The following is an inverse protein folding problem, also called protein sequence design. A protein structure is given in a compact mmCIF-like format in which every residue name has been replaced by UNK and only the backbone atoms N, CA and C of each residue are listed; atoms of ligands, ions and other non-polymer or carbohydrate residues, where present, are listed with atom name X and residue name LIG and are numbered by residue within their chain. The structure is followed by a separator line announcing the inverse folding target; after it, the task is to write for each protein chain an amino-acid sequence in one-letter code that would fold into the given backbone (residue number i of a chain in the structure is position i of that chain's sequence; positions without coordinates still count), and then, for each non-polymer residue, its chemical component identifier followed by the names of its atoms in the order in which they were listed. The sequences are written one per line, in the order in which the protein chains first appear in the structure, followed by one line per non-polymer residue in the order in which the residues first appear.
data_IF_974335716096
#
_entry.id   IF_974335716096
#
_cell.length_a   1.000
_cell.length_b   1.000
_cell.length_c   1.000
_cell.angle_alpha   90.00
_cell.angle_beta   90.00
_cell.angle_gamma   90.00
#
_symmetry.space_group_name_H-M   'P 1'
#
loop_
_entity.id
_entity.type
_entity.pdbx_description
1 polymer ?
#
# COMPACT_ATOMS: atom_id res chain seq x y z
N UNK A 1 81.27 -8.09 13.59
CA UNK A 1 81.63 -6.59 13.48
C UNK A 1 80.82 -6.18 14.36
N UNK A 2 80.30 -5.49 15.58
CA UNK A 2 80.15 -4.39 15.98
C UNK A 2 79.39 -3.19 15.50
N UNK A 3 78.25 -2.60 16.42
CA UNK A 3 78.19 -2.19 17.67
C UNK A 3 76.98 -1.96 17.34
N UNK A 4 76.24 -2.33 18.51
CA UNK A 4 76.04 -1.07 19.93
C UNK A 4 74.89 0.09 20.17
N UNK A 5 73.94 -0.11 21.00
CA UNK A 5 73.51 0.78 21.66
C UNK A 5 73.83 1.98 21.83
N UNK A 6 72.57 3.22 22.87
CA UNK A 6 71.86 3.10 23.70
C UNK A 6 70.90 3.39 23.74
N UNK A 7 70.55 3.06 25.07
CA UNK A 7 68.87 3.36 25.66
C UNK A 7 68.83 5.21 26.11
N UNK A 8 67.81 5.40 25.80
CA UNK A 8 67.25 6.72 26.82
C UNK A 8 66.00 6.65 27.66
N UNK A 9 66.13 6.17 28.65
CA UNK A 9 64.85 6.60 29.68
C UNK A 9 64.25 8.04 30.09
N UNK A 10 63.65 8.43 30.06
CA UNK A 10 62.67 9.69 30.56
C UNK A 10 61.77 9.56 30.88
N UNK A 11 60.94 9.37 32.25
CA UNK A 11 60.04 9.55 33.10
C UNK A 11 58.71 10.46 32.61
N UNK A 12 57.98 10.32 32.73
CA UNK A 12 56.28 11.10 32.26
C UNK A 12 55.69 11.05 33.35
N UNK A 13 55.40 11.94 34.16
CA UNK A 13 54.77 12.04 35.20
C UNK A 13 52.88 11.38 35.45
N UNK A 14 53.07 11.08 36.31
CA UNK A 14 51.24 10.86 36.62
C UNK A 14 49.99 12.47 36.88
N UNK A 15 49.56 12.54 35.79
CA UNK A 15 48.66 13.51 36.12
C UNK A 15 47.39 12.60 36.49
N UNK A 16 46.60 13.05 37.76
CA UNK A 16 45.69 12.70 38.23
C UNK A 16 45.06 12.99 37.41
N UNK A 17 43.68 11.50 37.04
CA UNK A 17 42.63 12.21 36.75
C UNK A 17 41.44 12.13 37.09
N UNK A 18 40.58 13.37 37.66
CA UNK A 18 39.24 13.85 38.28
C UNK A 18 38.78 13.40 37.71
N UNK A 19 37.58 12.71 38.28
CA UNK A 19 36.40 11.72 37.85
C UNK A 19 35.29 12.90 38.10
N UNK A 20 34.81 13.34 37.04
CA UNK A 20 33.76 14.10 36.77
C UNK A 20 32.75 13.07 37.79
N UNK A 21 31.31 14.15 38.74
CA UNK A 21 30.14 13.12 39.55
C UNK A 21 29.33 12.86 38.62
N UNK A 22 29.05 11.58 38.58
CA UNK A 22 28.12 10.69 37.68
C UNK A 22 26.51 11.17 37.72
N UNK A 23 26.41 11.84 36.56
CA UNK A 23 25.70 12.46 36.26
C UNK A 23 24.31 11.14 36.52
N UNK A 24 23.24 11.93 37.25
CA UNK A 24 22.12 11.18 37.59
C UNK A 24 21.22 10.84 36.30
N UNK A 25 20.40 9.44 36.14
CA UNK A 25 19.46 9.45 34.91
C UNK A 25 18.67 10.50 34.98
N UNK A 26 18.14 11.20 34.39
CA UNK A 26 17.46 12.75 33.85
C UNK A 26 15.84 11.24 34.11
N UNK A 27 14.79 11.50 34.74
CA UNK A 27 14.08 10.78 34.70
C UNK A 27 12.93 10.99 33.67
N UNK A 28 12.87 10.08 32.51
CA UNK A 28 12.36 10.14 31.42
C UNK A 28 10.85 10.24 31.54
N UNK A 29 10.39 11.43 31.41
CA UNK A 29 8.71 11.83 31.91
C UNK A 29 8.40 11.04 30.29
N UNK A 30 7.53 9.80 30.65
CA UNK A 30 6.61 9.52 30.06
C UNK A 30 5.98 10.52 28.47
N UNK A 31 6.43 10.97 28.01
CA UNK A 31 5.63 11.57 26.89
C UNK A 31 4.97 11.34 26.15
N UNK A 32 3.97 11.34 26.36
CA UNK A 32 2.71 10.59 25.45
C UNK A 32 2.47 10.44 23.71
N UNK A 33 3.26 9.69 23.67
CA UNK A 33 4.12 9.11 22.48
C UNK A 33 4.56 10.06 21.33
N UNK A 34 4.28 11.33 21.76
CA UNK A 34 4.69 12.56 20.51
C UNK A 34 5.98 12.48 20.52
N UNK A 35 6.71 12.18 19.24
CA UNK A 35 7.87 12.49 18.83
C UNK A 35 8.51 14.14 19.28
N UNK A 36 9.44 14.07 20.14
CA UNK A 36 9.91 15.34 20.95
C UNK A 36 10.22 16.13 19.09
N UNK A 37 10.99 15.98 18.19
CA UNK A 37 11.46 16.34 16.64
C UNK A 37 10.30 16.75 16.14
N UNK A 38 9.49 17.73 16.00
CA UNK A 38 8.61 17.83 15.18
C UNK A 38 8.96 18.11 13.54
N UNK A 39 10.03 17.85 12.93
CA UNK A 39 10.38 17.78 11.37
C UNK A 39 9.59 16.84 10.59
N UNK A 40 8.62 17.19 9.86
CA UNK A 40 8.13 16.75 9.17
C UNK A 40 9.31 15.25 8.35
N UNK A 41 9.24 13.66 8.99
CA UNK A 41 9.77 12.77 8.00
C UNK A 41 10.58 12.90 6.95
N UNK A 42 9.36 13.57 5.98
CA UNK A 42 9.53 13.65 4.52
C UNK A 42 10.50 15.02 3.99
N UNK A 43 10.80 15.94 4.59
CA UNK A 43 11.49 17.37 4.40
C UNK A 43 12.70 17.36 4.24
N UNK A 44 13.14 16.34 5.69
CA UNK A 44 14.88 16.17 5.96
C UNK A 44 15.21 14.39 5.97
N UNK A 45 14.89 13.14 5.41
CA UNK A 45 15.34 12.51 5.35
C UNK A 45 16.26 12.60 4.11
N UNK A 46 17.39 12.06 3.72
CA UNK A 46 18.42 12.86 2.40
C UNK A 46 17.67 11.28 1.93
N UNK A 47 17.39 9.71 2.39
CA UNK A 47 16.97 8.78 1.75
C UNK A 47 15.54 8.34 1.79
N UNK A 48 15.35 8.43 0.38
CA UNK A 48 13.51 7.65 -0.47
C UNK A 48 13.91 7.20 -1.20
N UNK A 49 13.64 5.69 -0.37
CA UNK A 49 14.30 4.33 -2.18
C UNK A 49 13.30 4.20 -3.32
N UNK A 50 12.27 5.05 -3.00
CA UNK A 50 11.35 4.71 -4.47
C UNK A 50 11.57 5.95 -5.41
N UNK A 51 12.16 7.32 -4.78
CA UNK A 51 12.83 8.31 -5.83
C UNK A 51 14.28 7.92 -6.03
N UNK A 52 14.65 7.34 -5.70
CA UNK A 52 16.33 6.99 -5.86
C UNK A 52 16.27 5.68 -6.59
N UNK A 53 15.23 5.05 -7.07
CA UNK A 53 15.26 4.16 -7.91
C UNK A 53 15.74 4.30 -9.70
N UNK A 54 16.04 3.72 -10.06
CA UNK A 54 16.71 3.90 -11.41
C UNK A 54 15.40 4.78 -12.39
N UNK A 55 15.79 5.40 -13.54
CA UNK A 55 14.47 6.02 -14.09
C UNK A 55 14.07 5.10 -14.63
N UNK A 56 12.59 5.82 -15.19
CA UNK A 56 11.55 5.13 -15.36
C UNK A 56 11.83 4.34 -16.57
N UNK A 57 10.93 2.99 -16.95
CA UNK A 57 11.07 2.32 -18.34
C UNK A 57 10.07 2.54 -19.34
N UNK A 58 10.28 3.41 -20.40
CA UNK A 58 9.68 3.46 -20.93
C UNK A 58 8.19 2.52 -21.79
N UNK A 59 8.65 1.18 -22.21
CA UNK A 59 7.74 0.27 -22.61
C UNK A 59 7.21 -0.17 -21.53
N UNK A 60 7.91 -0.62 -20.33
CA UNK A 60 6.95 -0.92 -18.82
C UNK A 60 5.35 0.58 -18.76
N UNK A 61 6.02 0.99 -19.26
CA UNK A 61 4.65 2.33 -18.28
C UNK A 61 3.81 2.06 -19.73
N UNK A 62 3.83 2.21 -20.77
CA UNK A 62 3.11 1.93 -22.09
C UNK A 62 2.22 0.71 -21.50
N UNK A 63 2.73 -0.31 -21.45
CA UNK A 63 1.95 -1.98 -21.20
C UNK A 63 1.08 -0.88 -19.97
N UNK A 64 1.82 -0.61 -18.96
CA UNK A 64 0.98 0.01 -17.45
C UNK A 64 -0.29 1.04 -17.54
N UNK A 65 -0.29 1.87 -18.73
CA UNK A 65 -1.34 2.40 -19.12
C UNK A 65 -2.80 1.47 -19.37
N UNK A 66 -2.34 0.36 -19.81
CA UNK A 66 -3.71 -0.67 -19.92
C UNK A 66 -4.01 -1.16 -18.95
N UNK A 67 -3.42 -0.98 -17.28
CA UNK A 67 -4.01 -1.57 -16.29
C UNK A 67 -5.04 -0.72 -16.11
N UNK A 68 -5.22 0.27 -16.12
CA UNK A 68 -6.78 1.33 -16.01
C UNK A 68 -7.79 0.75 -16.93
N UNK A 69 -7.72 -0.04 -17.94
CA UNK A 69 -8.65 -0.58 -18.80
C UNK A 69 -9.35 -1.84 -18.36
N UNK A 70 -10.43 -1.59 -17.67
CA UNK A 70 -11.09 -2.65 -16.00
C UNK A 70 -12.38 -2.37 -17.49
N UNK A 71 -12.68 -1.74 -18.19
CA UNK A 71 -14.15 -1.70 -18.61
C UNK A 71 -14.32 -2.63 -19.98
N UNK A 72 -13.01 -2.56 -21.02
CA UNK A 72 -12.74 -3.52 -21.76
C UNK A 72 -12.43 -5.04 -21.98
N UNK A 73 -12.67 -5.68 -23.08
CA UNK A 73 -12.22 -6.86 -22.78
C UNK A 73 -11.02 -7.17 -23.50
N UNK A 74 -10.23 -7.88 -24.15
CA UNK A 74 -8.77 -8.20 -24.58
C UNK A 74 -9.09 -8.52 -26.06
N UNK A 75 -9.06 -7.70 -27.12
CA UNK A 75 -9.66 -8.59 -28.43
C UNK A 75 -9.23 -9.52 -28.20
N UNK A 76 -10.32 -10.71 -29.11
CA UNK A 76 -10.81 -11.98 -29.15
C UNK A 76 -10.58 -12.95 -27.69
N UNK A 77 -10.31 -12.43 -26.57
CA UNK A 77 -9.89 -13.20 -25.23
C UNK A 77 -11.17 -12.34 -23.94
N UNK A 78 -11.99 -13.48 -23.55
CA UNK A 78 -12.82 -13.56 -22.62
C UNK A 78 -11.96 -12.88 -21.36
N UNK A 79 -11.35 -11.85 -20.92
CA UNK A 79 -10.64 -11.41 -19.98
C UNK A 79 -10.39 -9.71 -20.42
N UNK A 80 -10.27 -8.72 -19.09
CA UNK A 80 -10.88 -7.72 -18.84
C UNK A 80 -8.73 -7.11 -19.58
N UNK A 81 -9.15 -6.12 -20.53
CA UNK A 81 -7.76 -5.47 -21.18
C UNK A 81 -6.68 -5.35 -19.79
N UNK A 82 -7.25 -5.11 -18.92
CA UNK A 82 -6.14 -4.71 -17.38
C UNK A 82 -5.31 -5.78 -16.89
N UNK A 83 -6.46 -7.35 -17.01
CA UNK A 83 -5.69 -8.46 -16.95
C UNK A 83 -4.39 -8.96 -17.90
N UNK A 84 -4.88 -8.34 -19.25
CA UNK A 84 -3.99 -9.11 -20.23
C UNK A 84 -2.71 -8.19 -20.47
N UNK A 85 -3.01 -6.53 -19.85
CA UNK A 85 -1.52 -5.72 -19.93
C UNK A 85 -0.68 -6.17 -18.76
N UNK A 86 -1.80 -6.64 -17.08
CA UNK A 86 -0.67 -7.70 -16.22
C UNK A 86 -0.13 -8.40 -16.92
N UNK A 87 -0.60 -9.44 -17.58
CA UNK A 87 0.44 -11.10 -18.26
C UNK A 87 1.37 -10.17 -19.16
N UNK A 88 1.14 -9.43 -19.91
CA UNK A 88 2.30 -9.00 -20.78
C UNK A 88 3.71 -8.25 -19.99
N UNK A 89 3.36 -7.76 -19.35
CA UNK A 89 4.06 -7.04 -18.34
C UNK A 89 4.86 -8.33 -17.19
N UNK A 90 3.91 -9.37 -16.73
CA UNK A 90 4.89 -10.57 -16.49
C UNK A 90 5.89 -11.49 -17.33
N UNK A 91 5.11 -11.38 -18.79
CA UNK A 91 5.91 -11.97 -19.82
C UNK A 91 7.32 -11.24 -19.53
N UNK A 92 6.83 -10.01 -19.88
CA UNK A 92 8.44 -9.00 -19.92
C UNK A 92 9.07 -9.28 -18.83
N UNK A 93 8.86 -9.58 -17.43
CA UNK A 93 9.44 -10.04 -16.39
C UNK A 93 10.34 -10.79 -16.30
N UNK A 94 9.51 -11.95 -17.17
CA UNK A 94 9.88 -13.10 -17.45
C UNK A 94 11.65 -13.37 -17.80
N UNK A 95 11.77 -12.48 -18.78
CA UNK A 95 12.80 -12.47 -19.67
C UNK A 95 14.08 -11.22 -18.94
N UNK A 96 13.25 -10.95 -17.30
CA UNK A 96 14.53 -9.97 -17.02
C UNK A 96 15.38 -10.58 -15.39
N UNK A 97 16.36 -10.44 -15.10
CA UNK A 97 16.58 -10.95 -14.14
C UNK A 97 16.54 -9.82 -12.87
N UNK A 98 16.05 -10.46 -12.02
CA UNK A 98 15.65 -9.65 -10.59
C UNK A 98 16.97 -8.52 -10.18
N UNK A 99 16.26 -7.82 -9.86
CA UNK A 99 17.40 -6.53 -9.33
C UNK A 99 17.58 -6.89 -7.61
N UNK A 100 17.11 -6.98 -7.01
CA UNK A 100 16.69 -7.59 -6.04
C UNK A 100 16.18 -8.90 -5.70
N UNK A 101 16.98 -9.56 -4.36
CA UNK A 101 17.21 -10.85 -4.11
C UNK A 101 15.91 -10.62 -2.45
N UNK A 102 15.21 -11.66 -3.35
CA UNK A 102 14.18 -11.69 -2.11
C UNK A 102 13.91 -13.04 -1.37
N UNK A 103 15.09 -13.98 -1.23
CA UNK A 103 15.27 -15.14 -0.52
C UNK A 103 15.15 -15.38 0.89
N UNK A 104 15.28 -13.80 1.61
CA UNK A 104 15.11 -13.58 2.50
C UNK A 104 13.11 -13.75 3.10
N UNK A 105 11.91 -13.97 2.02
CA UNK A 105 10.78 -13.72 1.99
C UNK A 105 10.53 -15.23 1.32
N UNK A 106 11.07 -15.84 1.07
CA UNK A 106 10.93 -16.90 0.32
C UNK A 106 9.70 -17.87 1.20
N UNK A 107 9.65 -17.50 2.53
CA UNK A 107 8.35 -18.01 3.54
C UNK A 107 7.24 -17.50 2.46
N UNK A 108 7.14 -15.77 2.29
CA UNK A 108 5.81 -15.61 2.44
C UNK A 108 5.71 -16.13 0.61
N UNK A 109 6.52 -16.67 -0.41
CA UNK A 109 6.13 -17.38 -1.48
C UNK A 109 5.19 -18.45 -1.00
N UNK A 110 6.03 -19.38 -0.03
CA UNK A 110 5.57 -20.68 0.51
C UNK A 110 4.07 -20.52 0.63
N UNK A 111 3.81 -19.56 1.74
CA UNK A 111 2.46 -18.93 2.20
C UNK A 111 1.16 -18.54 1.42
N UNK A 112 2.38 -17.91 -0.37
CA UNK A 112 1.02 -17.58 -1.12
C UNK A 112 0.92 -19.06 -1.89
N UNK A 113 1.56 -19.51 -1.80
CA UNK A 113 1.18 -20.89 -2.98
C UNK A 113 0.58 -21.88 -2.05
N UNK A 114 0.82 -22.14 -0.87
CA UNK A 114 -0.16 -23.10 0.20
C UNK A 114 -1.24 -22.23 0.17
N UNK A 115 -1.75 -20.94 0.23
CA UNK A 115 -3.03 -20.33 0.38
C UNK A 115 -3.84 -20.23 -1.34
N UNK A 116 -2.76 -20.06 -2.96
CA UNK A 116 -3.58 -20.87 -3.58
C UNK A 116 -3.83 -22.41 -3.85
N UNK A 117 -3.43 -22.96 -3.43
CA UNK A 117 -3.17 -24.33 -3.34
C UNK A 117 -4.71 -24.92 -2.44
N UNK A 118 -4.75 -24.22 -1.32
CA UNK A 118 -5.86 -24.31 -0.40
C UNK A 118 -7.20 -23.70 -1.02
N UNK A 119 -6.88 -22.55 -1.70
CA UNK A 119 -8.21 -22.18 -2.22
C UNK A 119 -9.20 -23.10 -3.15
N UNK A 120 -8.03 -23.49 -4.25
CA UNK A 120 -8.22 -24.27 -5.39
C UNK A 120 -8.78 -26.11 -4.58
N UNK A 121 -8.47 -25.93 -3.27
CA UNK A 121 -8.62 -27.42 -3.17
C UNK A 121 -10.11 -27.11 -2.03
N UNK A 122 -10.57 -26.25 -1.39
CA UNK A 122 -11.77 -25.72 -1.03
C UNK A 122 -12.52 -25.64 -2.13
N UNK A 123 -12.47 -24.96 -3.25
CA UNK A 123 -13.61 -24.77 -4.23
C UNK A 123 -13.67 -26.07 -4.95
N UNK A 124 -12.99 -26.52 -5.04
CA UNK A 124 -13.31 -28.26 -5.95
C UNK A 124 -13.64 -29.37 -5.10
N UNK A 125 -13.33 -29.01 -3.69
CA UNK A 125 -14.09 -29.96 -2.15
C UNK A 125 -15.87 -29.47 -2.77
N UNK A 126 -15.91 -28.37 -2.80
CA UNK A 126 -17.55 -27.92 -2.70
C UNK A 126 -17.73 -27.96 -4.55
N UNK A 127 -17.36 -28.67 -4.80
CA UNK A 127 -17.89 -28.49 -7.01
C UNK A 127 -17.88 -27.34 -7.40
N UNK A 128 -17.01 -25.82 -7.37
CA UNK A 128 -17.26 -25.07 -7.84
C UNK A 128 -15.82 -25.01 -9.03
N UNK A 129 -16.02 -24.71 -10.28
CA UNK A 129 -14.54 -23.97 -10.44
C UNK A 129 -13.96 -22.76 -10.06
N UNK A 130 -12.30 -23.49 -9.93
CA UNK A 130 -11.86 -22.50 -9.35
C UNK A 130 -10.62 -21.54 -10.14
N UNK A 131 -10.82 -22.01 -11.86
CA UNK A 131 -9.83 -21.85 -12.24
C UNK A 131 -9.66 -20.26 -12.84
N UNK A 132 -10.79 -19.49 -13.25
CA UNK A 132 -10.78 -18.20 -13.16
C UNK A 132 -10.12 -17.11 -12.11
N UNK A 133 -10.88 -17.81 -10.86
CA UNK A 133 -10.63 -16.46 -9.87
C UNK A 133 -9.07 -17.39 -9.15
N UNK A 134 -8.93 -18.43 -8.99
CA UNK A 134 -7.23 -18.54 -9.00
C UNK A 134 -6.27 -17.99 -9.66
N UNK A 135 -7.03 -18.20 -11.04
CA UNK A 135 -5.42 -17.61 -12.31
C UNK A 135 -5.55 -16.31 -11.92
N UNK A 136 -6.33 -15.85 -11.34
CA UNK A 136 -6.43 -14.08 -11.52
C UNK A 136 -5.61 -13.92 -10.33
N UNK A 137 -5.91 -14.51 -8.79
CA UNK A 137 -5.11 -14.55 -7.76
C UNK A 137 -3.49 -14.37 -7.80
N UNK A 138 -2.91 -15.48 -8.79
CA UNK A 138 -2.00 -16.18 -8.69
C UNK A 138 -1.62 -15.25 -9.90
N UNK A 139 -1.66 -14.46 -10.57
CA UNK A 139 -1.34 -13.37 -11.62
C UNK A 139 -0.67 -12.27 -10.83
N UNK A 140 -2.12 -11.92 -9.73
CA UNK A 140 -1.48 -10.94 -8.91
C UNK A 140 -0.60 -11.07 -7.91
N UNK A 141 -0.41 -12.58 -7.58
CA UNK A 141 0.72 -12.40 -6.40
C UNK A 141 2.01 -12.18 -7.47
N UNK A 142 2.15 -13.19 -8.48
CA UNK A 142 3.18 -13.28 -9.92
C UNK A 142 3.42 -11.51 -10.03
N UNK A 143 2.54 -10.65 -9.90
CA UNK A 143 2.96 -9.25 -9.97
C UNK A 143 3.35 -8.67 -8.51
N UNK A 144 2.95 -8.82 -7.67
CA UNK A 144 3.73 -8.46 -6.14
C UNK A 144 5.47 -8.61 -6.43
N UNK A 145 5.49 -10.31 -6.61
CA UNK A 145 6.71 -10.66 -6.88
C UNK A 145 8.04 -10.16 -7.94
N UNK A 146 7.31 -9.59 -8.68
CA UNK A 146 8.00 -9.06 -10.32
C UNK A 146 8.11 -7.27 -9.77
N UNK A 147 6.99 -6.91 -9.47
CA UNK A 147 7.64 -5.21 -9.23
C UNK A 147 8.40 -5.83 -7.85
N UNK A 148 8.40 -6.25 -6.87
CA UNK A 148 9.41 -6.27 -5.66
C UNK A 148 10.43 -6.64 -5.48
N UNK A 149 10.53 -7.70 -6.82
CA UNK A 149 12.19 -7.69 -7.41
C UNK A 149 12.85 -7.02 -8.24
N UNK A 150 12.01 -5.85 -8.52
CA UNK A 150 12.43 -4.70 -9.08
C UNK A 150 13.13 -5.16 -11.12
N UNK A 151 12.07 -6.51 -11.26
CA UNK A 151 11.66 -6.99 -12.65
C UNK A 151 11.03 -6.18 -13.36
N UNK A 152 9.61 -5.59 -12.91
CA UNK A 152 9.16 -4.29 -12.94
C UNK A 152 9.10 -3.58 -12.44
N UNK A 153 9.57 -2.11 -13.21
CA UNK A 153 10.07 -0.70 -12.81
C UNK A 153 8.66 -0.26 -11.89
N UNK A 154 8.41 -0.27 -10.93
CA UNK A 154 7.48 0.65 -10.26
C UNK A 154 6.77 2.19 -10.33
N UNK A 155 8.20 2.82 -11.48
CA UNK A 155 7.72 4.38 -11.92
C UNK A 155 7.41 3.57 -12.74
N UNK A 156 7.98 3.04 -14.02
CA UNK A 156 6.85 2.86 -15.26
C UNK A 156 5.52 2.41 -14.74
N UNK A 157 5.39 1.33 -14.07
CA UNK A 157 3.90 0.86 -13.83
C UNK A 157 2.93 2.41 -13.15
N UNK A 158 3.69 3.58 -12.03
CA UNK A 158 2.72 4.70 -11.80
C UNK A 158 2.34 6.08 -12.94
N UNK A 159 3.54 5.83 -13.58
CA UNK A 159 3.75 6.70 -15.00
C UNK A 159 2.61 5.89 -15.70
N UNK A 160 2.67 4.94 -15.74
CA UNK A 160 1.81 4.21 -17.29
C UNK A 160 0.35 4.17 -16.45
N UNK A 161 -0.04 4.45 -15.53
CA UNK A 161 -1.07 4.27 -15.03
C UNK A 161 -2.00 5.49 -14.68
N UNK A 162 -0.72 6.80 -14.95
CA UNK A 162 -1.30 7.65 -14.86
C UNK A 162 -1.31 8.54 -16.09
N UNK A 163 -0.43 7.99 -17.18
CA UNK A 163 -1.07 8.30 -18.35
C UNK A 163 -2.29 7.78 -19.39
N UNK A 164 -2.62 6.53 -18.20
CA UNK A 164 -4.19 5.95 -18.50
C UNK A 164 -5.10 6.93 -18.15
N UNK A 165 -5.21 7.53 -16.61
CA UNK A 165 -5.78 8.22 -15.99
C UNK A 165 -5.80 9.89 -16.85
N UNK A 166 -4.87 10.32 -17.02
CA UNK A 166 -5.50 11.64 -17.96
C UNK A 166 -5.79 11.13 -19.36
N UNK A 167 -5.84 10.19 -20.11
CA UNK A 167 -5.89 9.65 -21.01
C UNK A 167 -7.83 9.72 -21.11
N UNK A 168 -7.99 8.40 -19.81
CA UNK A 168 -9.67 8.79 -19.74
C UNK A 168 -10.13 9.58 -19.45
N UNK A 169 -9.78 10.77 -18.92
CA UNK A 169 -10.62 12.14 -18.53
C UNK A 169 -10.60 12.91 -19.23
N UNK A 170 -10.24 13.47 -20.37
CA UNK A 170 -10.92 13.84 -21.71
C UNK A 170 -11.60 13.03 -22.55
N UNK A 171 -11.50 11.51 -22.66
CA UNK A 171 -12.39 10.83 -23.60
C UNK A 171 -13.56 10.69 -22.98
N UNK A 172 -13.32 10.26 -21.90
CA UNK A 172 -15.38 10.30 -20.96
C UNK A 172 -15.65 11.45 -21.15
N UNK A 173 -15.28 12.76 -21.21
CA UNK A 173 -16.16 14.16 -20.83
C UNK A 173 -15.98 14.49 -22.81
N UNK A 174 -15.40 13.77 -22.93
CA UNK A 174 -16.08 13.78 -24.61
C UNK A 174 -17.05 12.38 -25.26
N UNK A 175 -17.48 11.68 -24.43
CA UNK A 175 -18.30 10.87 -24.49
C UNK A 175 -17.65 9.73 -25.62
N UNK A 176 -16.45 9.57 -25.60
CA UNK A 176 -15.51 8.55 -26.39
C UNK A 176 -15.26 7.41 -25.32
N UNK A 177 -15.64 7.45 -23.95
CA UNK A 177 -15.20 6.12 -23.34
C UNK A 177 -16.61 6.09 -22.62
N UNK A 178 -17.22 4.62 -21.76
CA UNK A 178 -18.03 4.03 -21.62
C UNK A 178 -18.99 4.98 -20.01
N UNK A 179 -19.76 5.66 -20.53
CA UNK A 179 -20.55 6.46 -19.12
C UNK A 179 -21.84 5.36 -18.38
N UNK A 180 -21.26 4.49 -17.39
CA UNK A 180 -22.23 3.45 -16.74
C UNK A 180 -23.32 4.02 -15.94
N UNK A 181 -22.44 4.99 -15.54
CA UNK A 181 -23.23 6.05 -13.66
C UNK A 181 -23.90 7.21 -14.07
N UNK A 182 -23.98 7.75 -15.66
CA UNK A 182 -24.84 9.05 -15.81
C UNK A 182 -24.20 10.66 -15.11
N UNK A 183 -22.82 10.60 -15.95
CA UNK A 183 -21.88 11.70 -15.74
C UNK A 183 -20.59 11.47 -14.80
N UNK A 184 -21.09 10.77 -13.88
CA UNK A 184 -19.85 10.37 -12.70
C UNK A 184 -18.59 9.89 -13.74
N UNK A 185 -17.27 9.96 -13.68
CA UNK A 185 -16.10 9.63 -14.10
C UNK A 185 -15.85 8.12 -13.57
N UNK A 186 -15.57 7.47 -14.34
CA UNK A 186 -15.56 6.25 -14.83
C UNK A 186 -15.11 5.69 -16.02
N UNK A 187 -15.27 6.05 -17.07
CA UNK A 187 -14.66 5.52 -18.20
C UNK A 187 -14.44 4.51 -18.66
N UNK A 188 -12.55 4.24 -18.45
CA UNK A 188 -11.72 2.87 -19.05
C UNK A 188 -11.98 1.89 -17.55
N UNK A 189 -12.29 2.57 -16.57
CA UNK A 189 -12.59 1.98 -14.67
C UNK A 189 -13.97 1.43 -15.19
N UNK A 190 -15.14 1.65 -15.53
CA UNK A 190 -16.03 1.18 -15.37
C UNK A 190 -17.32 1.28 -14.67
N UNK A 191 -16.73 0.99 -13.59
CA UNK A 191 -17.42 1.52 -11.89
C UNK A 191 -16.99 2.51 -11.12
N UNK A 192 -17.80 3.30 -10.65
CA UNK A 192 -17.71 5.02 -9.97
C UNK A 192 -16.48 4.46 -9.27
N UNK A 193 -17.15 3.41 -8.26
CA UNK A 193 -16.17 2.94 -6.57
C UNK A 193 -14.95 2.25 -7.21
N UNK A 194 -14.66 1.86 -8.17
CA UNK A 194 -13.11 1.43 -8.83
C UNK A 194 -12.91 2.52 -9.49
N UNK A 195 -13.34 3.47 -9.64
CA UNK A 195 -12.95 4.44 -10.26
C UNK A 195 -12.41 5.37 -9.22
N UNK A 196 -13.40 5.81 -8.30
CA UNK A 196 -12.83 6.45 -6.87
C UNK A 196 -11.79 5.92 -6.45
N UNK A 197 -11.42 4.36 -6.01
CA UNK A 197 -10.55 3.75 -5.37
C UNK A 197 -9.06 4.23 -6.51
N UNK A 198 -9.35 3.74 -7.62
CA UNK A 198 -8.35 4.15 -8.37
C UNK A 198 -7.84 5.61 -8.16
N UNK A 199 -8.30 6.36 -8.51
CA UNK A 199 -7.89 8.00 -8.22
C UNK A 199 -7.96 8.86 -7.10
N UNK A 200 -8.06 7.70 -5.79
CA UNK A 200 -7.66 7.79 -4.46
C UNK A 200 -5.91 7.32 -4.40
N UNK A 201 -5.99 6.45 -5.12
CA UNK A 201 -4.80 5.36 -4.31
C UNK A 201 -4.00 6.00 -5.28
N UNK A 202 -3.87 6.09 -6.46
CA UNK A 202 -2.96 6.54 -7.58
C UNK A 202 -1.95 8.05 -7.36
N UNK A 203 -2.64 8.92 -6.35
CA UNK A 203 -1.79 10.47 -6.20
C UNK A 203 -1.11 9.58 -4.96
N UNK A 204 -1.57 8.79 -4.01
CA UNK A 204 -0.96 8.36 -2.46
C UNK A 204 0.18 8.08 -3.36
N UNK A 205 0.41 7.35 -4.18
CA UNK A 205 1.58 6.19 -4.18
C UNK A 205 2.09 7.24 -5.36
N UNK A 206 1.85 8.01 -5.65
CA UNK A 206 2.90 9.00 -6.63
C UNK A 206 3.50 9.69 -6.27
N UNK A 207 3.20 10.38 -4.77
CA UNK A 207 3.85 11.01 -3.58
C UNK A 207 4.69 9.81 -3.47
N UNK A 208 4.65 9.04 -3.13
CA UNK A 208 5.64 8.43 -2.88
C UNK A 208 7.15 8.03 -3.59
N UNK A 209 7.12 8.73 -4.94
CA UNK A 209 8.04 8.79 -5.88
C UNK A 209 8.48 10.03 -6.10
N UNK A 210 7.88 11.00 -5.35
CA UNK A 210 8.18 12.54 -5.90
C UNK A 210 8.84 13.08 -4.95
N UNK A 211 10.03 14.03 -4.90
CA UNK A 211 10.66 14.64 -3.67
C UNK A 211 10.52 16.10 -3.34
N UNK A 212 10.03 17.17 -4.30
CA UNK A 212 9.68 18.26 -4.18
C UNK A 212 7.96 18.23 -3.88
N UNK A 213 7.53 19.32 -2.61
CA UNK A 213 6.05 19.97 -2.14
C UNK A 213 5.60 19.84 -3.49
N UNK A 214 5.87 21.37 -3.99
CA UNK A 214 4.82 21.78 -4.95
C UNK A 214 4.29 20.52 -5.59
N UNK A 215 4.96 19.45 -6.65
CA UNK A 215 4.45 18.61 -7.43
C UNK A 215 3.53 17.14 -6.64
N UNK A 216 4.44 17.35 -5.04
CA UNK A 216 3.30 16.50 -4.45
C UNK A 216 1.82 17.27 -3.94
N UNK A 217 1.71 18.07 -4.28
CA UNK A 217 0.78 19.09 -3.47
C UNK A 217 -0.64 18.73 -5.07
N UNK A 218 0.57 19.00 -6.06
CA UNK A 218 -0.42 19.07 -7.20
C UNK A 218 -1.09 17.90 -7.87
N UNK A 219 -0.24 16.82 -7.45
CA UNK A 219 -0.70 15.60 -7.59
C UNK A 219 -2.11 15.01 -6.63
N UNK A 220 -1.84 15.61 -4.91
CA UNK A 220 -2.98 15.33 -4.58
C UNK A 220 -4.39 15.87 -4.86
N UNK A 221 -3.86 17.23 -5.02
CA UNK A 221 -5.28 18.18 -5.33
C UNK A 221 -5.40 17.66 -6.28
N UNK A 222 -5.15 17.47 -7.70
CA UNK A 222 -5.97 16.79 -8.80
C UNK A 222 -6.23 15.70 -8.35
N UNK A 223 -5.22 14.47 -7.28
CA UNK A 223 -6.51 13.32 -7.13
C UNK A 223 -7.60 13.50 -6.59
N UNK A 224 -7.92 14.03 -5.59
CA UNK A 224 -9.01 14.75 -5.22
C UNK A 224 -9.89 15.44 -6.08
N UNK A 225 -9.79 16.19 -7.13
CA UNK A 225 -10.59 16.56 -7.83
C UNK A 225 -11.32 15.26 -8.96
N UNK A 226 -10.30 14.35 -8.97
CA UNK A 226 -11.01 13.41 -10.01
C UNK A 226 -11.58 12.71 -9.12
N UNK A 227 -11.35 12.02 -7.93
CA UNK A 227 -11.71 11.06 -6.97
C UNK A 227 -13.24 11.89 -6.69
N UNK A 228 -13.14 13.31 -6.57
CA UNK A 228 -14.87 13.83 -6.31
C UNK A 228 -15.83 13.57 -7.54
N UNK A 229 -15.30 13.75 -8.09
CA UNK A 229 -15.83 13.48 -9.71
C UNK A 229 -16.16 11.90 -10.10
N UNK A 230 -15.29 11.10 -9.61
CA UNK A 230 -16.35 10.05 -9.35
C UNK A 230 -17.46 9.85 -8.38
N UNK A 231 -17.58 10.61 -8.11
CA UNK A 231 -19.08 10.30 -6.62
C UNK A 231 -18.55 9.62 -6.13
N UNK A 232 -17.93 8.77 -5.49
CA UNK A 232 -17.54 8.08 -4.90
C UNK A 232 -17.58 8.17 -3.18
N UNK A 233 -17.99 8.28 -2.15
CA UNK A 233 -18.04 9.04 -0.96
C UNK A 233 -16.77 8.34 -0.29
N UNK A 234 -17.25 7.09 -0.41
CA UNK A 234 -16.18 6.00 0.53
C UNK A 234 -14.39 6.47 0.13
N UNK A 235 -14.57 6.56 -1.62
CA UNK A 235 -13.18 6.60 -2.04
C UNK A 235 -12.50 8.27 -1.40
N UNK A 236 -12.97 8.84 -1.60
CA UNK A 236 -13.06 10.54 -0.46
C UNK A 236 -12.81 10.64 0.78
N UNK A 237 -13.57 9.81 1.43
CA UNK A 237 -13.10 9.60 2.97
C UNK A 237 -11.81 8.91 3.20
N UNK A 238 -11.60 7.79 1.91
CA UNK A 238 -10.35 7.29 2.28
C UNK A 238 -9.01 7.59 2.27
N UNK A 239 -9.42 9.07 1.21
CA UNK A 239 -7.81 9.60 0.68
C UNK A 239 -8.07 10.38 1.34
N UNK A 240 -9.15 11.55 2.47
CA UNK A 240 -8.89 11.71 3.09
C UNK A 240 -8.02 11.47 4.40
N UNK A 241 -8.44 9.73 4.68
CA UNK A 241 -7.72 9.75 5.97
C UNK A 241 -6.09 8.95 5.49
N UNK A 242 -5.84 9.08 4.14
CA UNK A 242 -4.34 8.99 3.61
C UNK A 242 -3.47 9.72 3.90
N UNK A 243 -4.19 11.21 3.47
CA UNK A 243 -3.57 12.28 3.20
C UNK A 243 -3.36 12.57 4.89
N UNK A 244 -4.60 12.66 6.02
CA UNK A 244 -3.84 12.78 7.10
C UNK A 244 -3.10 11.73 8.09
N UNK A 245 -3.10 10.77 7.44
CA UNK A 245 -2.01 9.25 7.72
C UNK A 245 -0.53 10.10 7.42
N UNK A 246 -0.66 10.65 6.33
CA UNK A 246 0.65 11.20 5.62
C UNK A 246 1.05 12.06 6.34
N UNK A 247 0.50 13.24 7.12
CA UNK A 247 0.89 14.33 7.67
C UNK A 247 1.23 14.16 9.30
N UNK A 248 0.14 13.39 9.71
CA UNK A 248 0.13 13.21 10.96
C UNK A 248 1.18 11.86 11.66
N UNK A 249 0.98 10.74 10.89
CA UNK A 249 1.71 9.29 11.45
C UNK A 249 3.11 9.42 11.67
N UNK A 250 3.69 10.26 10.72
CA UNK A 250 5.59 10.57 11.27
C UNK A 250 5.79 10.76 12.48
N UNK A 251 4.32 11.66 13.45
CA UNK A 251 4.91 12.37 14.73
C UNK A 251 4.39 11.70 16.04
N UNK A 252 3.85 10.43 15.36
CA UNK A 252 2.36 9.67 16.63
C UNK A 252 3.62 8.16 17.02
N UNK A 253 3.80 7.74 18.20
CA UNK A 253 4.51 7.05 18.44
C UNK A 253 3.80 6.06 17.95
N UNK A 254 3.50 4.22 18.34
CA UNK A 254 3.32 3.02 17.71
C UNK A 254 2.15 3.54 18.35
N UNK A 255 1.14 2.67 19.58
CA UNK A 255 0.14 2.86 19.90
C UNK A 255 -1.05 4.12 19.30
N UNK A 256 -0.28 5.08 19.68
CA UNK A 256 -1.22 6.16 18.65
C UNK A 256 -1.39 6.27 17.20
N UNK A 257 -0.35 4.66 16.59
CA UNK A 257 -0.43 5.38 14.93
C UNK A 257 -1.58 4.06 14.62
N UNK A 258 -1.97 3.38 16.15
CA UNK A 258 -2.73 2.33 15.41
C UNK A 258 -3.98 2.46 15.73
N UNK A 259 -3.93 3.44 16.74
CA UNK A 259 -5.44 4.15 17.53
C UNK A 259 -5.90 5.25 16.64
N UNK A 260 -5.07 5.73 15.86
CA UNK A 260 -5.61 6.55 14.42
C UNK A 260 -6.01 5.83 12.79
N UNK A 261 -5.16 4.47 13.05
CA UNK A 261 -6.06 3.58 11.96
C UNK A 261 -6.99 3.16 12.46
N UNK A 262 -7.32 2.44 13.25
CA UNK A 262 -9.05 2.31 13.97
C UNK A 262 -9.54 3.05 13.90
N UNK A 263 -9.42 4.58 14.12
CA UNK A 263 -10.37 5.43 14.39
C UNK A 263 -10.60 6.31 12.92
N UNK A 264 -9.72 5.70 12.54
CA UNK A 264 -9.91 6.70 9.77
C UNK A 264 -10.65 5.24 10.44
N UNK A 265 -10.83 3.82 10.58
CA UNK A 265 -11.34 3.08 9.69
C UNK A 265 -12.96 3.22 10.51
N UNK A 266 -13.16 3.40 11.57
CA UNK A 266 -14.12 3.92 12.04
C UNK A 266 -15.15 5.00 11.96
N UNK A 267 -14.46 6.20 11.49
CA UNK A 267 -14.44 7.12 10.66
C UNK A 267 -14.80 7.38 9.04
N UNK A 268 -14.87 6.02 8.54
CA UNK A 268 -15.12 5.99 7.30
C UNK A 268 -16.68 5.14 7.10
N UNK A 269 -16.65 4.00 8.11
CA UNK A 269 -18.08 3.82 8.27
C UNK A 269 -19.15 4.47 8.75
N UNK A 270 -18.66 5.35 9.67
CA UNK A 270 -19.62 6.40 10.46
C UNK A 270 -20.14 7.43 9.33
N UNK A 271 -19.07 7.72 8.60
CA UNK A 271 -19.44 8.45 7.58
C UNK A 271 -20.30 8.20 6.29
N UNK A 272 -20.30 6.84 5.97
CA UNK A 272 -20.92 6.69 4.97
C UNK A 272 -22.31 6.28 5.53
N UNK A 273 -22.79 5.95 6.92
CA UNK A 273 -23.73 5.90 7.52
C UNK A 273 -24.60 7.47 7.63
N UNK A 274 -23.95 8.55 8.12
CA UNK A 274 -24.35 9.62 8.80
C UNK A 274 -24.14 10.48 7.80
N UNK A 275 -23.29 10.63 6.88
CA UNK A 275 -23.49 12.01 5.72
C UNK A 275 -23.82 11.02 4.09
N UNK A 276 -25.28 10.40 4.49
CA UNK A 276 -25.78 9.84 3.04
C UNK A 276 -26.88 10.86 2.69
N UNK A 277 -27.46 11.33 3.84
CA UNK A 277 -28.73 12.85 3.53
C UNK A 277 -27.88 13.66 2.62
N UNK A 278 -26.31 14.28 2.83
CA UNK A 278 -26.25 14.82 2.35
C UNK A 278 -26.07 15.74 0.77
N UNK A 279 -27.51 16.57 0.88
CA UNK A 279 -27.74 16.47 -0.69
C UNK A 279 -26.78 16.94 -2.02
N UNK A 280 -25.35 17.11 -1.54
CA UNK A 280 -24.43 17.23 -2.43
C UNK A 280 -24.36 16.02 -3.54
N UNK A 281 -24.69 14.74 -3.15
CA UNK A 281 -24.31 13.59 -3.92
C UNK A 281 -26.02 12.98 -4.57
N UNK A 282 -26.88 14.04 -4.81
CA UNK A 282 -28.16 13.37 -4.97
C UNK A 282 -28.97 12.23 -4.33
N UNK A 283 -30.35 12.46 -4.66
CA UNK A 283 -31.14 11.82 -3.70
C UNK A 283 -30.86 10.19 -3.96
N UNK A 284 -30.60 9.86 -3.25
CA UNK A 284 -30.47 7.93 -3.36
C UNK A 284 -30.95 7.16 -2.36
N UNK A 285 -32.28 7.30 -2.02
CA UNK A 285 -32.87 6.59 -0.72
C UNK A 285 -33.18 5.53 -0.87
N UNK A 286 -33.57 4.72 -2.45
CA UNK A 286 -33.73 3.61 -2.95
C UNK A 286 -32.52 2.69 -3.29
N UNK A 287 -31.16 3.36 -3.71
CA UNK A 287 -29.98 2.68 -3.73
C UNK A 287 -29.27 2.32 -2.39
N UNK A 288 -29.62 3.22 -1.58
CA UNK A 288 -28.98 2.81 0.09
C UNK A 288 -29.81 1.51 1.10
N UNK A 289 -30.94 1.38 0.60
CA UNK A 289 -31.85 0.40 0.80
C UNK A 289 -31.51 -0.75 0.58
N UNK A 290 -31.49 -0.73 -0.74
CA UNK A 290 -30.98 -2.21 -1.44
C UNK A 290 -29.77 -2.28 -1.22
N UNK A 291 -28.75 -1.89 -0.91
CA UNK A 291 -27.43 -2.16 0.23
C UNK A 291 -27.23 -2.39 0.46
N UNK A 292 -28.56 -2.15 2.07
CA UNK A 292 -28.66 -2.38 3.39
C UNK A 292 -28.93 -4.31 3.07
N UNK A 293 -29.49 -3.94 2.23
CA UNK A 293 -30.48 -6.10 2.05
C UNK A 293 -29.42 -6.61 1.78
N UNK A 294 -28.42 -6.01 0.46
CA UNK A 294 -27.13 -6.92 0.55
C UNK A 294 -26.43 -6.87 1.45
N UNK A 295 -26.39 -6.32 2.33
CA UNK A 295 -24.88 -6.23 3.87
C UNK A 295 -25.68 -7.22 4.36
N UNK A 296 -26.87 -7.33 4.82
CA UNK A 296 -27.77 -8.14 5.54
C UNK A 296 -27.39 -9.59 5.39
N UNK A 297 -28.22 -9.81 3.56
CA UNK A 297 -27.90 -11.29 3.41
C UNK A 297 -26.89 -11.77 3.42
N UNK A 298 -25.63 -10.59 3.22
CA UNK A 298 -23.85 -11.25 2.97
C UNK A 298 -23.56 -11.11 4.56
N UNK A 299 -23.80 -10.66 5.87
CA UNK A 299 -24.03 -11.09 6.96
C UNK A 299 -24.19 -12.55 7.33
N UNK A 300 -25.76 -12.78 6.76
CA UNK A 300 -26.26 -14.32 7.28
C UNK A 300 -25.22 -15.23 6.14
N UNK A 301 -24.97 -15.01 4.76
CA UNK A 301 -24.55 -16.20 4.60
C UNK A 301 -22.67 -16.00 5.35
N UNK A 302 -22.23 -15.29 5.51
CA UNK A 302 -21.02 -15.43 6.42
C UNK A 302 -21.22 -16.20 7.28
N UNK A 303 -22.49 -15.77 8.46
CA UNK A 303 -22.69 -16.57 9.47
C UNK A 303 -23.13 -17.82 9.60
N UNK A 304 -23.14 -18.18 8.18
CA UNK A 304 -23.21 -19.87 7.91
C UNK A 304 -22.56 -20.53 6.99
N UNK A 305 -21.05 -19.92 7.03
CA UNK A 305 -20.29 -20.14 6.52
C UNK A 305 -18.87 -20.95 7.38
N UNK A 306 -18.48 -21.84 6.69
CA UNK A 306 -17.35 -22.87 7.48
C UNK A 306 -16.28 -21.75 8.21
N UNK A 307 -15.66 -22.29 8.48
CA UNK A 307 -14.21 -21.78 9.16
C UNK A 307 -13.00 -21.42 7.59
N UNK A 308 -12.99 -22.63 7.13
CA UNK A 308 -12.79 -22.68 5.76
C UNK A 308 -13.52 -22.03 4.71
N UNK A 309 -14.07 -21.52 4.96
CA UNK A 309 -14.74 -20.95 3.18
C UNK A 309 -15.84 -21.59 2.61
N UNK A 310 -16.54 -21.21 1.46
CA UNK A 310 -17.27 -21.80 0.71
C UNK A 310 -16.92 -21.79 -0.96
N UNK A 311 -15.52 -21.91 -1.10
CA UNK A 311 -14.86 -21.65 -2.46
C UNK A 311 -14.77 -20.62 -3.10
N UNK A 312 -13.95 -20.35 -4.03
CA UNK A 312 -13.68 -19.19 -4.64
C UNK A 312 -15.19 -19.08 -5.67
N UNK A 313 -14.93 -17.86 -6.06
CA UNK A 313 -16.35 -17.02 -6.59
C UNK A 313 -17.51 -17.09 -6.29
N UNK A 314 -17.99 -17.39 -4.55
CA UNK A 314 -18.57 -17.51 -4.09
C UNK A 314 -19.36 -15.85 -3.19
N UNK A 315 -18.51 -15.17 -3.46
CA UNK A 315 -18.72 -13.94 -2.75
C UNK A 315 -20.05 -13.02 -3.29
N UNK A 316 -21.08 -13.50 -3.23
CA UNK A 316 -22.53 -13.21 -3.96
C UNK A 316 -23.52 -13.69 -3.24
N UNK A 317 -25.04 -13.10 -2.97
CA UNK A 317 -26.24 -13.22 -2.67
C UNK A 317 -26.85 -13.51 -3.76
N UNK A 318 -28.24 -14.21 -4.23
CA UNK A 318 -29.55 -13.70 -5.13
C UNK A 318 -31.09 -13.24 -4.09
N UNK A 319 -31.16 -12.03 -4.17
CA UNK A 319 -31.91 -11.43 -4.37
C UNK A 319 -33.19 -11.04 -5.17
N UNK A 320 -34.51 -11.56 -5.22
CA UNK A 320 -35.32 -11.80 -5.87
C UNK A 320 -34.87 -12.31 -7.15
N UNK A 321 -34.45 -12.98 -7.64
CA UNK A 321 -33.91 -13.74 -8.38
C UNK A 321 -33.01 -12.92 -9.06
N UNK A 322 -31.97 -12.09 -8.71
CA UNK A 322 -30.69 -11.54 -9.19
C UNK A 322 -29.40 -11.35 -8.15
N UNK A 323 -28.49 -11.87 -9.25
CA UNK A 323 -27.40 -11.95 -8.23
C UNK A 323 -26.56 -10.83 -8.16
N UNK A 324 -26.34 -10.44 -6.81
CA UNK A 324 -25.57 -9.09 -6.11
C UNK A 324 -24.15 -9.90 -5.33
N UNK A 325 -23.42 -9.16 -5.75
CA UNK A 325 -22.16 -9.25 -5.12
C UNK A 325 -22.17 -8.25 -3.81
N UNK A 326 -21.17 -8.94 -3.07
CA UNK A 326 -21.05 -8.11 -1.81
C UNK A 326 -20.42 -6.71 -1.86
N UNK A 327 -20.98 -5.86 -0.92
CA UNK A 327 -20.41 -4.41 -0.84
C UNK A 327 -19.27 -4.62 0.34
N UNK A 328 -18.48 -5.54 0.50
CA UNK A 328 -17.51 -5.61 2.02
C UNK A 328 -16.59 -6.75 1.53
N UNK A 329 -15.64 -6.12 1.39
CA UNK A 329 -14.31 -7.25 0.94
C UNK A 329 -14.13 -8.22 2.43
N UNK A 330 -14.03 -7.76 3.09
CA UNK A 330 -13.79 -8.81 4.05
C UNK A 330 -14.76 -9.98 4.15
N UNK A 331 -15.95 -9.31 4.32
CA UNK A 331 -16.39 -10.80 4.18
C UNK A 331 -16.65 -11.24 2.67
N UNK A 332 -16.43 -11.04 1.82
CA UNK A 332 -16.13 -11.38 0.45
C UNK A 332 -14.96 -12.83 0.79
N UNK A 333 -13.59 -11.90 1.17
CA UNK A 333 -12.63 -13.45 1.76
C UNK A 333 -13.15 -14.17 2.75
N UNK A 334 -13.68 -13.76 3.69
CA UNK A 334 -14.43 -14.83 4.37
C UNK A 334 -15.36 -15.96 3.67
N UNK A 335 -16.29 -15.76 2.64
CA UNK A 335 -17.16 -16.45 2.27
C UNK A 335 -16.21 -17.62 1.33
N UNK A 336 -15.47 -16.62 0.57
CA UNK A 336 -14.79 -17.32 -0.21
C UNK A 336 -13.85 -18.72 0.35
N UNK A 337 -12.88 -17.98 1.07
CA UNK A 337 -11.66 -19.14 1.55
C UNK A 337 -11.65 -18.99 3.47
N UNK A 338 -12.39 -18.32 3.96
CA UNK A 338 -12.62 -18.51 5.13
C UNK A 338 -11.76 -17.59 5.90
N UNK A 339 -11.71 -17.47 7.37
CA UNK A 339 -10.68 -16.95 8.59
C UNK A 339 -9.02 -17.70 7.84
N UNK A 340 -8.92 -18.38 7.22
CA UNK A 340 -7.33 -18.43 6.60
C UNK A 340 -7.15 -17.31 5.22
N UNK A 341 -7.95 -17.40 4.63
CA UNK A 341 -7.87 -16.56 3.60
C UNK A 341 -7.70 -15.09 4.12
N UNK A 342 -8.89 -14.18 4.90
CA UNK A 342 -8.72 -13.17 5.65
C UNK A 342 -7.57 -12.94 6.36
N UNK A 343 -7.30 -13.58 6.82
CA UNK A 343 -5.93 -13.44 7.71
C UNK A 343 -4.74 -13.47 6.77
N UNK A 344 -4.37 -14.15 6.10
CA UNK A 344 -3.47 -14.25 4.72
C UNK A 344 -3.27 -12.83 4.29
N UNK A 345 -4.28 -12.82 3.64
CA UNK A 345 -4.41 -11.12 2.73
C UNK A 345 -4.30 -10.10 3.73
N UNK A 346 -5.58 -9.81 4.71
CA UNK A 346 -5.11 -8.31 5.71
C UNK A 346 -3.76 -8.47 6.35
N UNK A 347 -3.22 -9.44 6.73
CA UNK A 347 -1.64 -9.95 7.33
C UNK A 347 -1.05 -9.51 6.30
N UNK A 348 -0.86 -9.72 5.08
CA UNK A 348 0.03 -8.82 4.16
C UNK A 348 0.18 -7.67 3.76
N UNK A 349 -1.20 -7.12 4.05
CA UNK A 349 -1.06 -5.97 4.35
C UNK A 349 -0.48 -5.10 5.28
N UNK A 350 -1.03 -5.74 6.31
CA UNK A 350 -0.38 -5.41 7.85
C UNK A 350 0.86 -5.75 8.00
N UNK A 351 1.77 -6.91 7.44
CA UNK A 351 2.82 -6.55 7.16
C UNK A 351 3.78 -5.82 6.49
N UNK A 352 3.37 -5.82 5.20
CA UNK A 352 4.42 -5.50 4.48
C UNK A 352 4.13 -3.66 4.01
N UNK A 353 3.15 -3.40 3.98
CA UNK A 353 2.37 -1.78 4.07
C UNK A 353 2.83 -1.04 5.52
N UNK A 354 1.13 -1.64 6.28
CA UNK A 354 1.69 -0.17 7.56
C UNK A 354 2.75 -0.81 8.83
N UNK A 355 3.40 -2.16 8.74
CA UNK A 355 4.30 -2.72 9.91
C UNK A 355 4.50 -1.82 10.82
N UNK A 356 2.69 -1.97 11.70
CA UNK A 356 2.57 -1.43 13.24
C UNK A 356 3.91 -1.30 14.13
N UNK A 357 4.39 -2.89 14.29
CA UNK A 357 5.15 -2.69 15.21
C UNK A 357 6.67 -2.52 14.83
N UNK A 358 7.25 -2.03 13.99
CA UNK A 358 8.56 -2.03 13.52
C UNK A 358 9.14 -0.34 13.82
N UNK A 359 9.85 -1.03 14.25
CA UNK A 359 10.74 0.51 15.35
C UNK A 359 12.14 1.63 14.17
N UNK A 360 11.53 1.06 12.81
CA UNK A 360 12.73 1.27 12.36
C UNK A 360 12.06 3.01 11.64
N UNK A 361 13.01 4.40 11.24
CA UNK A 361 13.15 5.58 10.60
C UNK A 361 12.06 5.34 9.79
N UNK A 362 10.75 5.87 9.65
CA UNK A 362 9.96 5.50 8.40
C UNK A 362 10.41 6.88 7.34
N UNK A 363 10.90 6.50 5.88
CA UNK A 363 11.17 7.26 4.64
C UNK A 363 9.96 7.74 4.42
N UNK A 364 9.93 8.84 3.50
CA UNK A 364 8.93 9.62 2.80
C UNK A 364 7.73 8.81 1.97
N UNK A 365 9.06 7.16 1.19
CA UNK A 365 8.21 6.61 0.73
C UNK A 365 7.20 5.97 1.25
N UNK A 366 8.21 5.10 2.59
CA UNK A 366 7.42 3.98 3.17
C UNK A 366 5.49 4.85 3.58
N UNK A 367 5.49 5.88 4.17
CA UNK A 367 4.85 6.38 4.73
C UNK A 367 3.67 6.74 3.90
N UNK A 368 4.20 7.09 2.84
CA UNK A 368 2.72 7.31 1.46
C UNK A 368 2.47 5.48 1.26
N UNK A 369 3.30 4.62 0.77
CA UNK A 369 3.12 3.29 0.54
C UNK A 369 1.85 3.28 1.79
N UNK A 370 1.45 3.51 3.63
CA UNK A 370 1.46 3.13 4.51
C UNK A 370 -0.06 3.90 4.10
N UNK A 371 -0.25 4.94 3.64
CA UNK A 371 -1.43 5.74 3.47
C UNK A 371 -1.95 5.24 2.43
N UNK A 372 -1.81 3.92 1.38
CA UNK A 372 -2.26 3.58 0.33
C UNK A 372 -2.66 2.00 0.39
N UNK A 373 -2.24 1.80 1.65
CA UNK A 373 -2.78 0.86 2.18
C UNK A 373 -3.86 0.77 2.94
N UNK A 374 -3.76 2.28 3.41
CA UNK A 374 -4.82 2.53 4.38
C UNK A 374 -6.38 2.88 3.51
N UNK A 375 -6.15 3.39 2.27
CA UNK A 375 -6.87 3.45 1.57
C UNK A 375 -7.54 1.85 0.90
N UNK A 376 -6.83 1.31 0.49
CA UNK A 376 -7.06 -0.26 0.07
C UNK A 376 -7.94 -1.08 1.58
N UNK A 377 -7.76 -0.86 3.03
CA UNK A 377 -7.99 -1.14 4.25
C UNK A 377 -9.36 -0.60 4.53
N UNK A 378 -9.34 0.59 4.35
CA UNK A 378 -10.98 1.22 5.00
C UNK A 378 -11.65 1.61 3.60
N UNK A 379 -11.44 1.20 2.22
CA UNK A 379 -12.59 1.09 1.21
C UNK A 379 -12.82 -0.70 1.56
N UNK A 380 -11.87 -1.22 1.48
CA UNK A 380 -12.39 -2.69 1.91
C UNK A 380 -14.16 -2.88 2.33
N UNK A 381 -14.37 -1.84 3.82
CA UNK A 381 -15.46 -1.86 4.18
C UNK A 381 -16.77 -1.57 3.85
N UNK A 382 -16.54 -1.25 2.33
CA UNK A 382 -17.50 -0.59 1.89
C UNK A 382 -17.73 -1.20 0.13
N UNK A 383 -16.91 -1.73 -0.12
CA UNK A 383 -16.23 -2.08 -1.30
C UNK A 383 -16.41 -3.72 -1.60
N UNK A 384 -16.60 -4.49 -2.85
CA UNK A 384 -17.23 -5.75 -3.21
C UNK A 384 -15.58 -6.09 -3.30
N UNK A 385 -15.11 -5.76 -3.84
CA UNK A 385 -13.97 -7.03 -4.23
C UNK A 385 -13.08 -5.20 -4.53
N UNK A 386 -12.02 -5.19 -3.20
CA UNK A 386 -10.08 -4.66 -3.13
C UNK A 386 -9.03 -4.92 -3.26
N UNK A 387 -9.34 -6.06 -2.40
CA UNK A 387 -8.16 -7.02 -1.98
C UNK A 387 -7.65 -7.63 -3.06
N UNK A 388 -8.10 -8.09 -4.44
CA UNK A 388 -7.79 -9.09 -5.20
C UNK A 388 -8.17 -8.21 -6.42
N UNK A 389 -7.12 -7.07 -6.47
CA UNK A 389 -7.64 -6.07 -7.41
C UNK A 389 -5.51 -5.94 -8.39
N UNK A 390 -5.74 -5.44 -9.23
CA UNK A 390 -4.42 -4.87 -10.08
C UNK A 390 -3.64 -3.93 -8.80
N UNK A 391 -4.57 -2.70 -8.52
CA UNK A 391 -4.50 -1.60 -8.11
C UNK A 391 -3.94 -2.35 -6.14
N UNK A 392 -4.38 -3.17 -5.88
CA UNK A 392 -4.08 -4.07 -4.27
C UNK A 392 -2.95 -4.19 -4.37
N UNK A 393 -2.65 -5.57 -5.76
CA UNK A 393 -0.96 -5.92 -5.93
C UNK A 393 -0.29 -4.94 -6.04
N UNK A 394 -0.52 -3.66 -6.91
CA UNK A 394 0.42 -2.12 -6.84
C UNK A 394 0.87 -2.14 -5.37
N UNK A 395 -0.24 -1.96 -4.34
CA UNK A 395 0.30 -1.57 -3.16
C UNK A 395 1.30 -2.55 -2.21
N UNK A 396 1.03 -4.05 -2.66
CA UNK A 396 1.39 -4.90 -1.72
C UNK A 396 2.70 -5.05 -2.21
N UNK A 397 3.14 -5.22 -3.76
CA UNK A 397 4.22 -4.87 -4.28
C UNK A 397 5.43 -4.00 -3.75
N UNK A 398 4.66 -2.60 -4.08
CA UNK A 398 5.31 -1.69 -3.56
C UNK A 398 6.10 -1.84 -1.72
N UNK A 399 5.25 -2.46 -1.11
CA UNK A 399 5.04 -2.48 0.54
C UNK A 399 6.23 -3.19 0.86
N UNK A 400 6.52 -4.75 -0.19
CA UNK A 400 7.46 -6.00 -0.07
C UNK A 400 8.72 -5.23 -0.71
N UNK A 401 8.97 -4.48 -1.90
CA UNK A 401 10.01 -3.90 -2.38
C UNK A 401 10.46 -2.84 -1.52
N UNK A 402 9.70 -1.88 -0.54
CA UNK A 402 10.12 -1.26 0.94
C UNK A 402 10.74 -2.25 1.87
N UNK A 403 9.76 -3.29 1.87
CA UNK A 403 10.56 -3.94 3.12
C UNK A 403 12.17 -4.48 2.75
N UNK A 404 12.11 -4.94 1.51
CA UNK A 404 13.46 -5.48 1.25
C UNK A 404 14.73 -4.57 0.77
N UNK A 405 14.50 -3.96 0.40
CA UNK A 405 15.46 -2.24 0.65
C UNK A 405 16.03 -2.01 2.39
N UNK A 406 14.90 -1.79 3.02
CA UNK A 406 15.27 -1.35 3.91
C UNK A 406 15.51 -2.71 4.71
N UNK A 407 16.02 -3.69 4.52
CA UNK A 407 16.50 -4.62 4.92
C UNK A 407 17.79 -5.11 4.06
N UNK A 408 17.66 -4.69 2.81
CA UNK A 408 19.67 -4.79 2.86
C UNK A 408 20.60 -3.47 3.33
N UNK A 409 20.00 -2.25 3.52
CA UNK A 409 20.31 -1.62 3.94
C UNK A 409 20.62 -1.30 5.43
N UNK A 410 19.90 -2.72 6.35
CA UNK A 410 20.05 -3.32 7.79
C UNK A 410 21.36 -4.04 7.57
N UNK A 411 21.73 -5.19 7.08
CA UNK A 411 22.84 -6.13 6.67
C UNK A 411 23.44 -5.45 5.86
N UNK A 412 23.73 -4.66 4.79
CA UNK A 412 24.60 -4.47 4.00
C UNK A 412 25.93 -3.23 3.91
N UNK A 413 25.45 -2.39 5.11
CA UNK A 413 26.37 -1.63 5.63
C UNK A 413 27.26 -2.12 6.49
N UNK A 414 28.67 -1.96 5.96
CA UNK A 414 30.14 -2.28 6.71
C UNK A 414 29.99 -1.68 8.46
N UNK A 415 30.53 -2.36 9.12
CA UNK A 415 30.65 -1.95 10.37
C UNK A 415 30.98 -0.51 10.85
N UNK A 416 32.28 0.10 9.61
CA UNK A 416 32.71 1.36 9.86
C UNK A 416 31.67 2.51 9.27
N UNK A 417 31.05 1.80 8.40
CA UNK A 417 29.69 2.75 7.82
C UNK A 417 28.45 3.30 8.83
N UNK A 418 28.70 2.02 9.79
CA UNK A 418 27.33 2.14 10.80
C UNK A 418 28.32 3.31 11.53
N UNK A 419 29.31 3.27 12.39
CA UNK A 419 29.75 3.67 13.01
C UNK A 419 29.89 5.03 12.48
N UNK A 420 30.32 5.50 10.96
CA UNK A 420 30.71 6.61 10.89
C UNK A 420 29.20 7.49 10.70
N UNK A 421 27.94 6.82 10.65
CA UNK A 421 26.98 7.44 10.50
C UNK A 421 26.46 7.88 11.95
N UNK A 422 26.67 6.91 12.96
CA UNK A 422 26.33 6.89 14.44
C UNK A 422 27.34 7.94 14.48
N UNK A 423 28.39 8.27 14.51
CA UNK A 423 29.34 9.54 14.40
C UNK A 423 28.80 10.90 13.77
N UNK A 424 28.17 11.06 12.60
CA UNK A 424 28.02 12.01 12.10
C UNK A 424 26.13 12.65 12.55
N UNK A 425 25.68 11.10 13.18
CA UNK A 425 24.77 11.44 13.74
C UNK A 425 24.67 12.77 15.40
N UNK A 426 25.40 12.15 16.20
CA UNK A 426 25.97 12.20 17.23
C UNK A 426 26.47 13.61 16.83
N UNK A 427 27.07 14.39 15.74
CA UNK A 427 27.57 15.88 15.98
C UNK A 427 26.47 16.62 14.81
N UNK A 428 25.88 16.31 14.42
CA UNK A 428 24.30 16.61 14.16
C UNK A 428 23.62 17.14 15.10
N UNK A 429 23.16 16.01 16.27
CA UNK A 429 22.76 16.07 17.69
C UNK A 429 23.17 17.16 18.30
N UNK A 430 24.76 17.26 18.64
CA UNK A 430 25.47 17.82 19.88
C UNK A 430 25.17 19.63 18.94
N UNK A 431 25.12 19.92 17.44
CA UNK A 431 25.39 21.09 16.74
C UNK A 431 24.09 22.00 16.69
N UNK A 432 23.24 21.04 17.02
CA UNK A 432 21.68 21.20 17.42
C UNK A 432 20.96 21.83 19.11
N UNK A 433 22.15 20.99 20.19
CA UNK A 433 22.50 21.59 21.71
C UNK A 433 22.84 22.70 21.62
N UNK A 434 23.93 23.18 20.51
CA UNK A 434 24.79 24.48 20.80
C UNK A 434 24.14 25.49 20.34
N UNK A 435 23.00 25.47 19.28
CA UNK A 435 22.16 26.20 18.81
C UNK A 435 21.03 26.73 19.21
N UNK A 436 20.54 25.84 20.71
CA UNK A 436 19.48 26.16 21.36
C UNK A 436 20.04 27.07 22.70
#
# INVERSE_FOLDING_TARGET
MRSSTPRDRTAARAVGAVVPPEARPARRHASLGLVEDGQAAWTRSPWNPLVTSASPRLFEAVLATGLVMEAFSAPGLPIPFAEFSAILLLLLASFRQPRRDLSQYGVLALVALALVAYLVAVTVHNDLDPTRRATRITLLILLIYAIASERIDIKGILYGMTAGALINVPLFYAGLAPDTYGGYLTGFLGDKNVSGLFYALLPVLLVATLQRMGPKLLVLGAGSVLTFLTGSRTSMAALLCAVVWILVSPYLGRVLRIALGVVMGWFVSWAEENLADLGIFGDRTGTDWFRAQIQEASAEKVADTSFFGQGLSTAFVELDGVTMFFHNSYLGLLVEGGWPFLVVVVGAYLWLCLRPFARTHRSPSRVAVEGAALIILVTSLQLGEVFITIFGAVVLGCGLLLSAQESDESHGAPAKDRAHRRKLDRIVERSRRANR
#
